data_IF_249265018327
#
_entry.id   IF_249265018327
#
_cell.length_a   1.000
_cell.length_b   1.000
_cell.length_c   1.000
_cell.angle_alpha   90.00
_cell.angle_beta   90.00
_cell.angle_gamma   90.00
#
_symmetry.space_group_name_H-M   'P 1'
#
loop_
_entity.id
_entity.type
_entity.pdbx_description
1 polymer ?
#
# COMPACT_ATOMS: atom_id res chain seq x y z
N UNK A 1 31.64 -19.81 23.06
CA UNK A 1 30.76 -19.66 21.72
C UNK A 1 29.66 -18.99 21.44
N UNK A 2 30.37 -17.16 21.70
CA UNK A 2 28.44 -16.43 21.08
C UNK A 2 27.58 -16.76 20.16
N UNK A 3 26.45 -17.23 20.39
CA UNK A 3 25.34 -16.80 19.85
C UNK A 3 25.31 -15.98 19.15
N UNK A 4 25.11 -15.64 17.78
CA UNK A 4 24.74 -14.35 16.82
C UNK A 4 24.08 -14.66 16.98
N UNK A 5 23.36 -13.15 17.56
CA UNK A 5 21.84 -12.53 17.78
C UNK A 5 21.55 -12.54 16.17
N UNK A 6 20.29 -13.60 15.41
CA UNK A 6 20.50 -13.84 14.33
C UNK A 6 19.23 -12.62 14.80
N UNK A 7 19.61 -11.23 13.27
CA UNK A 7 18.80 -10.67 13.52
C UNK A 7 17.50 -10.71 12.37
N UNK A 8 16.61 -9.62 12.21
CA UNK A 8 15.46 -9.89 11.67
C UNK A 8 15.88 -10.44 10.26
N UNK A 9 15.22 -12.16 9.56
CA UNK A 9 15.33 -12.20 8.38
C UNK A 9 15.13 -11.09 7.40
N UNK A 10 16.24 -11.23 6.29
CA UNK A 10 16.40 -9.67 5.55
C UNK A 10 14.66 -10.11 4.56
N UNK A 11 13.52 -9.37 4.57
CA UNK A 11 12.34 -9.51 4.21
C UNK A 11 12.94 -8.97 2.38
N UNK A 12 12.76 -9.56 1.67
CA UNK A 12 12.97 -9.23 0.25
C UNK A 12 12.34 -8.01 -0.46
N UNK A 13 11.21 -7.81 0.52
CA UNK A 13 10.64 -6.35 -0.36
C UNK A 13 9.65 -5.86 1.36
N UNK A 14 10.66 -5.09 2.15
CA UNK A 14 10.18 -4.41 3.33
C UNK A 14 9.15 -3.26 2.48
N UNK A 15 7.85 -3.52 2.74
CA UNK A 15 6.97 -1.78 2.58
C UNK A 15 7.81 -0.90 3.10
N UNK A 16 9.15 -0.12 3.07
CA UNK A 16 9.95 0.55 3.19
C UNK A 16 9.96 2.12 3.03
N UNK A 17 8.81 2.17 1.79
CA UNK A 17 8.05 3.90 1.57
C UNK A 17 6.88 3.93 1.41
N UNK A 18 7.14 4.78 2.38
CA UNK A 18 5.84 5.95 2.75
C UNK A 18 5.77 6.80 1.53
N UNK A 19 4.08 7.16 0.72
CA UNK A 19 3.78 8.18 -0.07
C UNK A 19 2.74 8.73 0.80
N UNK A 20 3.21 9.97 1.09
CA UNK A 20 2.34 11.64 1.28
C UNK A 20 1.86 11.97 0.40
N UNK A 21 0.49 12.12 0.15
CA UNK A 21 -0.54 12.46 -1.46
C UNK A 21 -1.33 13.64 -0.72
N UNK A 22 -1.53 14.85 -0.98
CA UNK A 22 -2.00 16.06 -0.73
C UNK A 22 -3.71 15.36 -1.83
N UNK A 23 -4.82 14.97 -0.45
CA UNK A 23 -6.02 14.98 -1.75
C UNK A 23 -7.18 15.46 -1.11
N UNK A 24 -8.10 16.22 -1.85
CA UNK A 24 -9.37 16.97 -1.74
C UNK A 24 -10.54 15.57 -0.76
N UNK A 25 -11.36 15.97 -0.22
CA UNK A 25 -11.90 15.80 1.21
C UNK A 25 -12.47 14.43 0.18
N UNK A 26 -13.48 15.15 -1.09
CA UNK A 26 -13.78 14.21 -1.68
C UNK A 26 -12.96 12.75 -2.11
N UNK A 27 -12.09 13.03 -2.27
CA UNK A 27 -10.94 12.06 -3.15
C UNK A 27 -10.92 10.89 -1.81
N UNK A 28 -10.74 11.43 -0.54
CA UNK A 28 -10.93 11.21 1.19
C UNK A 28 -12.27 9.90 1.07
N UNK A 29 -13.14 10.66 1.10
CA UNK A 29 -14.15 10.13 0.91
C UNK A 29 -14.52 9.06 0.24
N UNK A 30 -14.43 9.19 -1.49
CA UNK A 30 -14.90 7.77 -1.67
C UNK A 30 -13.74 6.73 -1.69
N UNK A 31 -12.25 7.12 -1.27
CA UNK A 31 -11.64 6.38 -0.77
C UNK A 31 -12.13 5.40 0.56
N UNK A 32 -12.58 6.26 1.35
CA UNK A 32 -13.28 5.21 2.85
C UNK A 32 -14.56 4.64 2.36
N UNK A 33 -15.40 5.14 1.44
CA UNK A 33 -16.44 4.69 0.52
C UNK A 33 -15.55 2.62 0.02
N UNK A 34 -14.99 3.04 -0.81
CA UNK A 34 -14.42 2.14 -1.41
C UNK A 34 -13.83 0.88 -0.65
N UNK A 35 -12.72 1.40 1.17
CA UNK A 35 -12.45 0.82 1.90
C UNK A 35 -13.64 -0.12 2.77
N UNK A 36 -14.52 0.11 3.13
CA UNK A 36 -15.82 -0.27 3.36
C UNK A 36 -16.75 -1.33 2.78
N UNK A 37 -16.75 -1.02 1.57
CA UNK A 37 -17.47 -2.10 0.44
C UNK A 37 -16.26 -3.14 -0.10
N UNK A 38 -15.07 -2.80 -0.16
CA UNK A 38 -14.32 -4.03 -0.23
C UNK A 38 -13.14 -5.01 0.95
N UNK A 39 -14.12 -4.14 2.43
CA UNK A 39 -13.53 -4.82 3.64
C UNK A 39 -11.73 -4.28 3.77
N UNK A 40 -11.27 -3.38 3.21
CA UNK A 40 -10.08 -3.69 3.28
C UNK A 40 -9.64 -2.04 3.53
N UNK A 41 -7.74 -1.80 4.17
CA UNK A 41 -7.42 -1.07 4.30
C UNK A 41 -7.12 0.38 3.30
N UNK A 42 -7.42 1.50 3.67
CA UNK A 42 -7.24 2.95 2.54
C UNK A 42 -6.15 2.86 1.29
N UNK A 43 -4.52 1.97 1.97
CA UNK A 43 -3.49 1.69 2.08
C UNK A 43 -3.31 0.49 0.81
N UNK A 44 -4.35 -0.40 0.84
CA UNK A 44 -4.78 -1.55 -0.22
C UNK A 44 -5.52 -1.34 -1.12
N UNK A 45 -6.16 -0.32 -0.89
CA UNK A 45 -7.03 0.75 -2.38
C UNK A 45 -6.45 1.55 -3.17
N UNK A 46 -5.30 2.52 -2.57
CA UNK A 46 -4.12 3.13 -2.87
C UNK A 46 -3.74 1.80 -3.99
N UNK A 47 -2.89 1.09 -3.51
CA UNK A 47 -2.10 0.29 -4.00
C UNK A 47 -2.61 -0.38 -5.42
N UNK A 48 -3.82 -1.24 -5.12
CA UNK A 48 -4.68 -1.87 -6.19
C UNK A 48 -5.14 -0.96 -7.78
N UNK A 49 -5.10 0.45 -6.94
CA UNK A 49 -5.55 1.41 -7.74
C UNK A 49 -4.27 1.84 -8.79
N UNK A 50 -3.11 1.78 -8.15
CA UNK A 50 -2.23 1.98 -8.76
C UNK A 50 -1.01 0.97 -10.22
N UNK A 51 -2.36 -0.56 -9.57
CA UNK A 51 -1.65 -1.61 -10.31
C UNK A 51 -2.50 -1.53 -11.56
N UNK A 52 -3.91 -1.49 -10.97
CA UNK A 52 -5.01 -1.20 -12.33
C UNK A 52 -4.65 0.13 -13.35
N UNK A 53 -4.18 0.93 -13.00
CA UNK A 53 -3.59 2.09 -13.94
C UNK A 53 -2.62 1.78 -14.76
N UNK A 54 -1.69 0.97 -13.83
CA UNK A 54 -0.42 0.45 -14.41
C UNK A 54 -0.40 -0.40 -15.27
N UNK A 55 -1.48 -1.07 -15.34
CA UNK A 55 -1.71 -2.27 -16.13
C UNK A 55 -2.45 -1.48 -17.35
N UNK A 56 -3.59 -0.83 -17.27
CA UNK A 56 -4.18 -0.06 -18.46
C UNK A 56 -3.47 0.64 -19.56
N UNK A 57 -2.42 1.47 -18.49
CA UNK A 57 -1.15 2.21 -19.14
C UNK A 57 -0.07 1.08 -20.09
N UNK A 58 -0.02 -0.30 -19.51
CA UNK A 58 0.78 -1.23 -20.54
C UNK A 58 0.23 -2.05 -21.97
N UNK A 59 -0.98 -1.61 -21.88
CA UNK A 59 -2.40 -2.28 -23.05
C UNK A 59 -2.02 -1.63 -23.98
#
# INVERSE_FOLDING_TARGET
MSSKKMGRPKSDNPKSKTIEIRVDEEILSKLDTAAEKLNTNRSAIVRKGIEKIYDELQK
#
